data_IF_599464456443
#
_entry.id   IF_599464456443
#
_cell.length_a   1.000
_cell.length_b   1.000
_cell.length_c   1.000
_cell.angle_alpha   90.00
_cell.angle_beta   90.00
_cell.angle_gamma   90.00
#
_symmetry.space_group_name_H-M   'P 1'
#
loop_
_entity.id
_entity.type
_entity.pdbx_description
1 polymer ?
2 polymer ?
3 non-polymer ?
4 water ?
#
# COMPACT_ATOMS: atom_id res chain seq x y z
N UNK A 2 -21.90 -10.85 12.17
CA UNK A 2 -22.14 -9.71 13.12
C UNK A 2 -22.15 -8.36 12.36
N UNK A 3 -22.67 -7.33 13.02
CA UNK A 3 -22.79 -5.99 12.42
C UNK A 3 -21.50 -5.30 11.98
N UNK A 4 -21.38 -5.08 10.67
CA UNK A 4 -20.22 -4.42 10.08
C UNK A 4 -20.53 -3.02 9.58
N UNK A 5 -19.64 -2.05 9.84
CA UNK A 5 -19.84 -0.67 9.39
C UNK A 5 -20.09 -0.61 7.89
N UNK A 6 -20.77 0.45 7.47
CA UNK A 6 -21.07 0.63 6.06
C UNK A 6 -19.77 0.80 5.28
N UNK A 7 -19.03 1.84 5.64
CA UNK A 7 -17.78 2.15 4.97
C UNK A 7 -16.95 0.90 4.71
N UNK A 8 -17.01 -0.06 5.64
CA UNK A 8 -16.23 -1.27 5.45
C UNK A 8 -16.88 -2.16 4.38
N UNK A 9 -18.20 -2.21 4.37
CA UNK A 9 -18.91 -3.04 3.38
C UNK A 9 -18.68 -2.52 1.97
N UNK A 10 -18.91 -1.22 1.79
CA UNK A 10 -18.73 -0.59 0.50
C UNK A 10 -17.32 -0.86 0.05
N UNK A 11 -16.36 -0.32 0.79
CA UNK A 11 -14.94 -0.46 0.49
C UNK A 11 -14.58 -1.90 0.11
N UNK A 12 -15.27 -2.87 0.70
CA UNK A 12 -15.02 -4.28 0.42
C UNK A 12 -15.46 -4.68 -0.99
N UNK A 13 -16.36 -3.88 -1.57
CA UNK A 13 -16.87 -4.13 -2.91
C UNK A 13 -15.96 -3.44 -3.91
N UNK A 14 -15.27 -2.40 -3.42
CA UNK A 14 -14.34 -1.61 -4.22
C UNK A 14 -13.02 -2.32 -4.47
N UNK A 15 -12.86 -3.48 -3.86
CA UNK A 15 -11.63 -4.27 -4.00
C UNK A 15 -11.72 -5.16 -5.22
N UNK A 16 -10.62 -5.23 -5.99
CA UNK A 16 -10.53 -6.03 -7.21
C UNK A 16 -10.21 -7.47 -6.91
N UNK A 17 -10.25 -8.28 -7.97
CA UNK A 17 -9.95 -9.71 -7.87
C UNK A 17 -8.43 -9.90 -7.92
N UNK A 18 -7.89 -10.63 -6.93
CA UNK A 18 -6.46 -10.89 -6.84
C UNK A 18 -5.97 -11.58 -8.11
N UNK A 19 -6.77 -12.54 -8.57
CA UNK A 19 -6.45 -13.31 -9.77
C UNK A 19 -6.41 -12.35 -10.96
N UNK A 20 -7.31 -11.38 -10.94
CA UNK A 20 -7.40 -10.35 -11.97
C UNK A 20 -6.12 -9.52 -11.90
N UNK A 21 -5.66 -9.24 -10.69
CA UNK A 21 -4.44 -8.46 -10.49
C UNK A 21 -3.28 -9.26 -11.09
N UNK A 22 -3.12 -10.49 -10.65
CA UNK A 22 -2.06 -11.38 -11.15
C UNK A 22 -2.19 -11.47 -12.69
N UNK A 23 -3.43 -11.50 -13.19
CA UNK A 23 -3.69 -11.57 -14.62
C UNK A 23 -3.22 -10.26 -15.26
N UNK A 24 -3.69 -9.15 -14.72
CA UNK A 24 -3.34 -7.82 -15.21
C UNK A 24 -1.83 -7.58 -15.15
N UNK A 25 -1.26 -7.75 -13.95
CA UNK A 25 0.17 -7.53 -13.76
C UNK A 25 1.00 -8.52 -14.57
N UNK A 26 0.63 -9.80 -14.52
CA UNK A 26 1.39 -10.83 -15.25
C UNK A 26 1.42 -10.63 -16.76
N UNK A 27 0.31 -10.16 -17.33
CA UNK A 27 0.28 -9.95 -18.77
C UNK A 27 1.06 -8.72 -19.21
N UNK A 28 1.05 -7.68 -18.37
CA UNK A 28 1.73 -6.45 -18.67
C UNK A 28 3.24 -6.61 -18.71
N UNK A 29 3.73 -7.72 -18.14
CA UNK A 29 5.17 -7.99 -18.05
C UNK A 29 5.81 -8.43 -19.34
N UNK A 30 5.17 -9.41 -19.98
CA UNK A 30 5.63 -9.99 -21.24
C UNK A 30 6.30 -9.03 -22.24
N UNK A 31 5.74 -7.84 -22.47
CA UNK A 31 6.35 -6.89 -23.40
C UNK A 31 7.70 -6.37 -22.85
N UNK A 40 19.99 -6.13 -13.28
CA UNK A 40 20.07 -7.18 -14.31
C UNK A 40 18.67 -7.47 -14.83
N UNK A 41 18.49 -8.61 -15.48
CA UNK A 41 17.20 -8.99 -16.06
C UNK A 41 16.04 -9.04 -15.07
N UNK A 42 16.25 -9.76 -13.96
CA UNK A 42 15.23 -9.93 -12.91
C UNK A 42 14.88 -8.61 -12.25
N UNK A 43 15.90 -7.80 -12.03
CA UNK A 43 15.74 -6.50 -11.41
C UNK A 43 14.73 -5.67 -12.20
N UNK A 44 14.99 -5.49 -13.49
CA UNK A 44 14.13 -4.71 -14.33
C UNK A 44 12.69 -5.19 -14.28
N UNK A 45 12.51 -6.51 -14.24
CA UNK A 45 11.17 -7.09 -14.20
C UNK A 45 10.44 -6.64 -12.95
N UNK A 46 11.11 -6.78 -11.81
CA UNK A 46 10.53 -6.41 -10.54
C UNK A 46 10.18 -4.92 -10.47
N UNK A 47 11.02 -4.09 -11.06
CA UNK A 47 10.73 -2.68 -11.05
C UNK A 47 9.41 -2.46 -11.75
N UNK A 48 9.27 -3.10 -12.92
CA UNK A 48 8.07 -3.00 -13.73
C UNK A 48 6.87 -3.56 -12.96
N UNK A 49 7.09 -4.66 -12.23
CA UNK A 49 6.02 -5.29 -11.45
C UNK A 49 5.54 -4.36 -10.35
N UNK A 50 6.46 -3.57 -9.81
CA UNK A 50 6.12 -2.63 -8.76
C UNK A 50 5.27 -1.53 -9.38
N UNK A 51 5.83 -0.89 -10.42
CA UNK A 51 5.13 0.17 -11.11
C UNK A 51 3.69 -0.24 -11.42
N UNK A 52 3.54 -1.47 -11.86
CA UNK A 52 2.25 -1.99 -12.22
C UNK A 52 1.32 -2.14 -11.04
N UNK A 53 1.86 -2.57 -9.91
CA UNK A 53 1.02 -2.74 -8.72
C UNK A 53 0.63 -1.36 -8.22
N UNK A 54 1.47 -0.37 -8.53
CA UNK A 54 1.20 1.00 -8.13
C UNK A 54 0.06 1.58 -8.93
N UNK A 55 0.00 1.24 -10.21
CA UNK A 55 -1.09 1.73 -11.05
C UNK A 55 -2.39 1.10 -10.61
N UNK A 56 -2.32 -0.20 -10.34
CA UNK A 56 -3.49 -0.94 -9.88
C UNK A 56 -3.98 -0.38 -8.55
N UNK A 57 -3.03 0.08 -7.72
CA UNK A 57 -3.32 0.66 -6.41
C UNK A 57 -4.05 2.00 -6.63
N UNK A 58 -3.82 2.59 -7.80
CA UNK A 58 -4.47 3.84 -8.10
C UNK A 58 -5.89 3.63 -8.60
N UNK A 59 -6.06 2.76 -9.59
CA UNK A 59 -7.40 2.54 -10.08
C UNK A 59 -8.25 2.21 -8.88
N UNK A 60 -7.63 1.74 -7.81
CA UNK A 60 -8.40 1.44 -6.63
C UNK A 60 -8.81 2.77 -6.05
N UNK A 61 -7.90 3.73 -6.13
CA UNK A 61 -8.16 5.09 -5.62
C UNK A 61 -9.21 5.79 -6.46
N UNK A 62 -9.01 5.80 -7.78
CA UNK A 62 -9.96 6.43 -8.69
C UNK A 62 -11.40 5.96 -8.41
N UNK A 63 -11.56 4.64 -8.34
CA UNK A 63 -12.85 4.01 -8.08
C UNK A 63 -13.25 4.17 -6.62
N UNK A 64 -12.42 4.84 -5.83
CA UNK A 64 -12.72 4.98 -4.42
C UNK A 64 -13.85 5.95 -4.21
N UNK A 65 -14.43 5.91 -3.01
CA UNK A 65 -15.58 6.73 -2.64
C UNK A 65 -15.34 8.24 -2.60
N UNK A 66 -15.19 8.81 -1.41
CA UNK A 66 -14.99 10.25 -1.29
C UNK A 66 -13.78 10.76 -2.07
N UNK A 67 -12.84 9.88 -2.39
CA UNK A 67 -11.64 10.29 -3.11
C UNK A 67 -11.97 10.81 -4.51
N UNK A 68 -12.87 10.11 -5.20
CA UNK A 68 -13.26 10.48 -6.56
C UNK A 68 -14.01 11.81 -6.63
N UNK A 69 -14.83 12.08 -5.61
CA UNK A 69 -15.61 13.31 -5.54
C UNK A 69 -14.72 14.52 -5.31
N UNK A 70 -13.42 14.27 -5.14
CA UNK A 70 -12.45 15.33 -4.90
C UNK A 70 -11.94 15.95 -6.19
N UNK A 71 -11.26 17.08 -6.05
CA UNK A 71 -10.67 17.79 -7.17
C UNK A 71 -9.40 17.05 -7.60
N UNK A 72 -8.98 17.26 -8.83
CA UNK A 72 -7.78 16.60 -9.32
C UNK A 72 -6.55 17.14 -8.57
N UNK A 73 -6.59 18.42 -8.21
CA UNK A 73 -5.48 19.06 -7.48
C UNK A 73 -5.23 18.35 -6.14
N UNK A 74 -6.31 17.94 -5.49
CA UNK A 74 -6.22 17.23 -4.22
C UNK A 74 -5.86 15.75 -4.41
N UNK A 75 -6.41 15.11 -5.43
CA UNK A 75 -6.11 13.71 -5.69
C UNK A 75 -4.60 13.51 -5.83
N UNK A 76 -3.99 14.36 -6.64
CA UNK A 76 -2.56 14.32 -6.90
C UNK A 76 -1.79 14.35 -5.60
N UNK A 77 -2.01 15.40 -4.83
CA UNK A 77 -1.32 15.57 -3.58
C UNK A 77 -1.54 14.44 -2.58
N UNK A 78 -2.73 13.87 -2.53
CA UNK A 78 -2.97 12.78 -1.61
C UNK A 78 -2.05 11.64 -1.96
N UNK A 79 -2.16 11.15 -3.19
CA UNK A 79 -1.32 10.06 -3.66
C UNK A 79 0.17 10.38 -3.57
N UNK A 80 0.55 11.60 -3.91
CA UNK A 80 1.95 11.98 -3.82
C UNK A 80 2.46 11.80 -2.41
N UNK A 81 1.55 11.82 -1.44
CA UNK A 81 1.92 11.70 -0.03
C UNK A 81 1.90 10.27 0.55
N UNK A 82 1.06 9.40 -0.03
CA UNK A 82 0.95 8.05 0.49
C UNK A 82 1.24 6.91 -0.48
N UNK A 83 1.73 7.22 -1.68
CA UNK A 83 2.00 6.17 -2.67
C UNK A 83 2.89 5.06 -2.14
N UNK A 84 3.96 5.46 -1.47
CA UNK A 84 4.89 4.50 -0.89
C UNK A 84 4.24 3.61 0.20
N UNK A 85 3.56 4.20 1.18
CA UNK A 85 2.92 3.40 2.21
C UNK A 85 1.91 2.39 1.66
N UNK A 86 1.15 2.80 0.67
CA UNK A 86 0.13 1.92 0.08
C UNK A 86 0.80 0.70 -0.49
N UNK A 87 1.88 0.94 -1.24
CA UNK A 87 2.67 -0.13 -1.86
C UNK A 87 3.20 -1.08 -0.80
N UNK A 88 4.02 -0.56 0.11
CA UNK A 88 4.57 -1.37 1.17
C UNK A 88 3.51 -2.12 1.92
N UNK A 89 2.41 -1.44 2.24
CA UNK A 89 1.33 -2.08 2.97
C UNK A 89 0.70 -3.21 2.15
N UNK A 90 0.63 -3.00 0.84
CA UNK A 90 0.09 -3.99 -0.08
C UNK A 90 1.01 -5.24 0.04
N UNK A 91 2.31 -5.01 -0.14
CA UNK A 91 3.28 -6.08 -0.02
C UNK A 91 3.11 -6.75 1.33
N UNK A 92 2.85 -5.97 2.37
CA UNK A 92 2.70 -6.49 3.72
C UNK A 92 1.51 -7.42 3.90
N UNK A 93 0.32 -6.96 3.52
CA UNK A 93 -0.89 -7.77 3.68
C UNK A 93 -0.86 -9.07 2.88
N UNK A 94 -0.14 -9.08 1.76
CA UNK A 94 -0.06 -10.27 0.94
C UNK A 94 0.61 -11.35 1.75
N UNK A 95 1.53 -10.96 2.63
CA UNK A 95 2.23 -11.90 3.48
C UNK A 95 1.31 -12.37 4.63
N UNK A 96 0.37 -11.52 5.03
CA UNK A 96 -0.58 -11.89 6.07
C UNK A 96 -1.43 -13.04 5.56
N UNK A 97 -1.68 -13.07 4.25
CA UNK A 97 -2.45 -14.14 3.63
C UNK A 97 -1.55 -15.29 3.19
N UNK A 98 -0.26 -15.01 2.96
CA UNK A 98 0.70 -16.02 2.55
C UNK A 98 0.96 -16.93 3.74
N UNK A 99 0.95 -16.33 4.95
CA UNK A 99 1.16 -17.10 6.16
C UNK A 99 2.59 -17.54 6.44
N UNK A 100 3.26 -18.15 5.44
CA UNK A 100 4.65 -18.62 5.60
C UNK A 100 5.63 -17.62 6.23
N UNK A 101 6.75 -18.14 6.72
CA UNK A 101 7.78 -17.32 7.34
C UNK A 101 9.10 -17.57 6.62
N UNK A 102 9.09 -18.57 5.73
CA UNK A 102 10.28 -18.93 5.00
C UNK A 102 10.47 -18.17 3.69
N UNK A 103 9.40 -17.61 3.17
CA UNK A 103 9.53 -16.91 1.91
C UNK A 103 8.50 -15.80 1.80
N UNK A 104 8.73 -14.88 0.87
CA UNK A 104 7.79 -13.78 0.64
C UNK A 104 7.02 -14.04 -0.65
N UNK A 105 5.74 -13.68 -0.66
CA UNK A 105 4.91 -13.90 -1.82
C UNK A 105 4.80 -12.64 -2.65
N UNK A 106 5.11 -12.73 -3.95
CA UNK A 106 5.03 -11.55 -4.81
C UNK A 106 3.68 -11.43 -5.49
N UNK A 107 3.34 -10.17 -5.81
CA UNK A 107 2.07 -9.87 -6.47
C UNK A 107 1.83 -10.77 -7.68
N UNK A 108 2.92 -11.19 -8.33
CA UNK A 108 2.77 -12.10 -9.47
C UNK A 108 2.15 -13.38 -8.89
N UNK A 109 2.95 -14.21 -8.23
CA UNK A 109 2.42 -15.42 -7.63
C UNK A 109 3.63 -16.16 -7.10
N UNK A 110 4.79 -15.67 -7.56
CA UNK A 110 6.09 -16.23 -7.21
C UNK A 110 6.34 -16.33 -5.71
N UNK A 111 7.44 -17.00 -5.37
CA UNK A 111 7.84 -17.17 -3.97
C UNK A 111 9.33 -16.97 -3.97
N UNK A 112 9.82 -16.21 -3.00
CA UNK A 112 11.25 -15.97 -2.87
C UNK A 112 11.62 -16.32 -1.43
N UNK A 113 12.51 -17.28 -1.25
CA UNK A 113 12.92 -17.64 0.09
C UNK A 113 13.73 -16.55 0.79
N UNK A 114 13.64 -16.48 2.11
CA UNK A 114 14.38 -15.47 2.82
C UNK A 114 15.86 -15.78 2.82
N UNK A 115 16.21 -17.01 2.49
CA UNK A 115 17.61 -17.43 2.41
C UNK A 115 18.21 -16.82 1.14
N UNK A 116 17.39 -16.81 0.10
CA UNK A 116 17.75 -16.27 -1.21
C UNK A 116 18.05 -14.78 -1.17
N UNK A 117 17.23 -14.02 -0.44
CA UNK A 117 17.46 -12.59 -0.37
C UNK A 117 18.52 -12.32 0.67
N UNK A 118 18.64 -13.25 1.63
CA UNK A 118 19.64 -13.12 2.67
C UNK A 118 21.04 -13.11 2.04
N UNK A 119 21.22 -13.91 0.99
CA UNK A 119 22.52 -13.99 0.35
C UNK A 119 22.66 -13.05 -0.86
N UNK A 120 21.61 -12.95 -1.67
CA UNK A 120 21.62 -12.11 -2.87
C UNK A 120 21.41 -10.61 -2.68
N UNK A 121 20.38 -10.23 -1.93
CA UNK A 121 20.08 -8.82 -1.70
C UNK A 121 21.24 -8.14 -0.98
N UNK A 122 21.25 -6.80 -1.05
CA UNK A 122 22.28 -6.01 -0.41
C UNK A 122 21.85 -5.63 0.98
N UNK A 123 22.74 -4.98 1.72
CA UNK A 123 22.44 -4.58 3.09
C UNK A 123 21.03 -3.97 3.26
N UNK A 124 20.74 -2.89 2.53
CA UNK A 124 19.44 -2.17 2.58
C UNK A 124 18.18 -2.98 2.29
N UNK A 125 18.12 -3.60 1.12
CA UNK A 125 16.94 -4.36 0.76
C UNK A 125 16.77 -5.50 1.74
N UNK A 126 17.87 -6.20 1.99
CA UNK A 126 17.83 -7.30 2.93
C UNK A 126 17.11 -6.75 4.17
N UNK A 127 17.72 -5.71 4.72
CA UNK A 127 17.23 -5.02 5.90
C UNK A 127 15.71 -4.75 5.86
N UNK A 128 15.32 -3.95 4.87
CA UNK A 128 13.95 -3.55 4.62
C UNK A 128 13.00 -4.74 4.59
N UNK A 129 13.38 -5.78 3.85
CA UNK A 129 12.56 -6.99 3.72
C UNK A 129 12.29 -7.72 5.04
N UNK A 130 13.28 -7.67 5.93
CA UNK A 130 13.14 -8.32 7.25
C UNK A 130 12.30 -7.43 8.13
N UNK A 131 12.47 -6.12 7.97
CA UNK A 131 11.69 -5.21 8.78
C UNK A 131 10.23 -5.42 8.39
N UNK A 132 9.99 -5.51 7.09
CA UNK A 132 8.62 -5.70 6.61
C UNK A 132 8.00 -6.97 7.18
N UNK A 133 8.81 -8.00 7.36
CA UNK A 133 8.30 -9.26 7.87
C UNK A 133 7.98 -9.22 9.36
N UNK A 134 8.65 -8.34 10.08
CA UNK A 134 8.40 -8.22 11.50
C UNK A 134 7.00 -7.65 11.64
N UNK A 135 6.65 -6.74 10.73
CA UNK A 135 5.33 -6.10 10.71
C UNK A 135 4.28 -7.10 10.24
N UNK A 136 4.71 -8.14 9.54
CA UNK A 136 3.76 -9.16 9.10
C UNK A 136 3.42 -10.10 10.26
N UNK A 137 4.37 -10.34 11.17
CA UNK A 137 4.08 -11.22 12.28
C UNK A 137 3.21 -10.47 13.26
N UNK A 138 3.57 -9.22 13.45
CA UNK A 138 2.83 -8.35 14.34
C UNK A 138 1.35 -8.33 13.97
N UNK A 139 1.06 -8.01 12.69
CA UNK A 139 -0.31 -7.94 12.17
C UNK A 139 -1.05 -9.28 12.17
N UNK A 140 -0.28 -10.37 12.17
CA UNK A 140 -0.83 -11.71 12.23
C UNK A 140 -1.29 -11.98 13.67
N UNK A 141 -0.49 -11.53 14.64
CA UNK A 141 -0.86 -11.72 16.03
C UNK A 141 -2.17 -10.99 16.26
N UNK A 142 -2.24 -9.73 15.85
CA UNK A 142 -3.46 -8.91 16.01
C UNK A 142 -4.61 -9.53 15.24
N UNK A 143 -4.30 -10.49 14.38
CA UNK A 143 -5.34 -11.15 13.61
C UNK A 143 -6.02 -10.21 12.61
N UNK A 144 -5.22 -9.48 11.85
CA UNK A 144 -5.73 -8.55 10.85
C UNK A 144 -6.62 -9.23 9.80
N UNK A 145 -7.83 -8.72 9.60
CA UNK A 145 -8.73 -9.28 8.59
C UNK A 145 -8.93 -8.34 7.39
N UNK A 146 -9.70 -8.77 6.40
CA UNK A 146 -9.93 -7.98 5.21
C UNK A 146 -10.73 -6.73 5.48
N UNK A 147 -11.70 -6.82 6.39
CA UNK A 147 -12.52 -5.65 6.73
C UNK A 147 -11.64 -4.51 7.25
N UNK A 148 -10.73 -4.84 8.17
CA UNK A 148 -9.83 -3.85 8.73
C UNK A 148 -8.79 -3.47 7.68
N UNK A 149 -8.23 -4.50 7.03
CA UNK A 149 -7.24 -4.29 6.01
C UNK A 149 -7.72 -3.24 5.01
N UNK A 150 -8.93 -3.45 4.52
CA UNK A 150 -9.55 -2.56 3.55
C UNK A 150 -9.78 -1.16 4.13
N UNK A 151 -10.27 -1.13 5.36
CA UNK A 151 -10.53 0.11 6.04
C UNK A 151 -9.23 0.89 6.23
N UNK A 152 -8.17 0.15 6.55
CA UNK A 152 -6.85 0.71 6.78
C UNK A 152 -6.21 1.35 5.56
N UNK A 153 -6.41 0.75 4.39
CA UNK A 153 -5.87 1.34 3.17
C UNK A 153 -6.51 2.72 3.00
N UNK A 154 -7.84 2.77 3.14
CA UNK A 154 -8.55 4.03 2.99
C UNK A 154 -7.88 5.05 3.85
N UNK A 155 -7.85 4.75 5.15
CA UNK A 155 -7.23 5.60 6.16
C UNK A 155 -5.84 6.10 5.73
N UNK A 156 -5.03 5.24 5.12
CA UNK A 156 -3.70 5.66 4.70
C UNK A 156 -3.78 6.68 3.58
N UNK A 157 -4.81 6.54 2.75
CA UNK A 157 -4.99 7.43 1.62
C UNK A 157 -5.27 8.88 2.07
N UNK A 158 -6.13 9.00 3.09
CA UNK A 158 -6.52 10.30 3.64
C UNK A 158 -5.76 10.73 4.87
N UNK A 159 -4.59 10.15 5.11
CA UNK A 159 -3.82 10.53 6.29
C UNK A 159 -2.85 11.63 5.91
N UNK A 160 -3.37 12.84 5.81
CA UNK A 160 -2.57 13.99 5.45
C UNK A 160 -3.09 15.19 6.20
N UNK A 161 -2.24 16.21 6.35
CA UNK A 161 -2.66 17.41 7.05
C UNK A 161 -3.66 18.16 6.17
N UNK A 162 -4.70 18.68 6.80
CA UNK A 162 -5.74 19.41 6.08
C UNK A 162 -5.22 20.72 5.46
N UNK A 163 -4.10 21.23 5.96
CA UNK A 163 -3.51 22.48 5.48
C UNK A 163 -2.84 22.27 4.12
N UNK A 164 -2.96 21.07 3.57
CA UNK A 164 -2.32 20.77 2.27
C UNK A 164 -3.33 20.52 1.15
N UNK A 165 -4.61 20.49 1.52
CA UNK A 165 -5.68 20.25 0.55
C UNK A 165 -6.51 21.49 0.24
N UNK A 166 -7.25 21.43 -0.85
CA UNK A 166 -8.09 22.54 -1.25
C UNK A 166 -9.47 22.28 -0.68
N UNK A 167 -9.96 21.05 -0.83
CA UNK A 167 -11.27 20.69 -0.28
C UNK A 167 -11.10 20.31 1.18
N UNK A 168 -11.06 21.33 2.02
CA UNK A 168 -10.90 21.21 3.48
C UNK A 168 -11.79 20.13 4.13
N UNK A 169 -13.00 20.56 4.45
CA UNK A 169 -14.02 19.77 5.12
C UNK A 169 -14.30 18.37 4.61
N UNK A 170 -14.32 18.19 3.29
CA UNK A 170 -14.63 16.86 2.75
C UNK A 170 -13.70 15.75 3.26
N UNK A 171 -12.41 16.06 3.36
CA UNK A 171 -11.40 15.12 3.84
C UNK A 171 -11.56 14.85 5.33
N UNK A 172 -11.62 15.90 6.13
CA UNK A 172 -11.79 15.77 7.59
C UNK A 172 -12.95 14.82 7.91
N UNK A 173 -13.92 14.74 7.01
CA UNK A 173 -15.05 13.85 7.23
C UNK A 173 -14.63 12.43 6.91
N UNK A 174 -13.84 12.28 5.84
CA UNK A 174 -13.34 10.95 5.43
C UNK A 174 -12.45 10.33 6.51
N UNK A 175 -11.62 11.15 7.13
CA UNK A 175 -10.71 10.69 8.17
C UNK A 175 -11.44 10.19 9.41
N UNK A 176 -12.30 11.03 9.98
CA UNK A 176 -13.07 10.68 11.17
C UNK A 176 -14.00 9.51 10.90
N UNK A 177 -14.47 9.40 9.67
CA UNK A 177 -15.34 8.32 9.28
C UNK A 177 -14.60 7.00 9.42
N UNK A 178 -13.42 6.93 8.80
CA UNK A 178 -12.58 5.74 8.82
C UNK A 178 -12.14 5.29 10.24
N UNK A 179 -11.68 6.24 11.06
CA UNK A 179 -11.23 5.93 12.41
C UNK A 179 -12.35 5.37 13.27
N UNK A 180 -13.53 5.97 13.17
CA UNK A 180 -14.68 5.51 13.94
C UNK A 180 -15.17 4.16 13.42
N UNK A 181 -15.01 3.93 12.12
CA UNK A 181 -15.43 2.69 11.49
C UNK A 181 -14.56 1.56 12.01
N UNK A 182 -13.25 1.81 12.08
CA UNK A 182 -12.31 0.81 12.57
C UNK A 182 -12.54 0.53 14.07
N UNK A 183 -12.70 1.60 14.84
CA UNK A 183 -12.93 1.43 16.26
C UNK A 183 -14.15 0.56 16.51
N UNK A 184 -15.18 0.84 15.72
CA UNK A 184 -16.41 0.10 15.85
C UNK A 184 -16.15 -1.36 15.57
N UNK A 185 -15.79 -1.64 14.32
CA UNK A 185 -15.54 -2.99 13.90
C UNK A 185 -14.60 -3.67 14.88
N UNK A 186 -13.60 -2.93 15.32
CA UNK A 186 -12.60 -3.47 16.21
C UNK A 186 -13.07 -3.80 17.63
N UNK A 187 -13.64 -2.83 18.34
CA UNK A 187 -14.09 -3.09 19.71
C UNK A 187 -15.25 -4.06 19.69
N UNK A 188 -15.93 -4.07 18.57
CA UNK A 188 -17.10 -4.89 18.39
C UNK A 188 -16.79 -6.37 18.11
N UNK A 189 -16.13 -6.63 16.98
CA UNK A 189 -15.80 -7.99 16.52
C UNK A 189 -14.56 -8.62 17.15
N UNK A 190 -13.63 -7.79 17.59
CA UNK A 190 -12.42 -8.28 18.24
C UNK A 190 -12.47 -7.80 19.68
N UNK A 191 -13.38 -8.40 20.47
CA UNK A 191 -13.61 -8.09 21.89
C UNK A 191 -12.56 -8.72 22.82
N UNK A 192 -11.49 -9.25 22.25
CA UNK A 192 -10.44 -9.85 23.06
C UNK A 192 -9.65 -8.73 23.77
N UNK A 193 -8.64 -9.08 24.57
CA UNK A 193 -7.90 -8.04 25.29
C UNK A 193 -6.82 -7.35 24.44
N UNK A 194 -6.80 -6.03 24.54
CA UNK A 194 -5.85 -5.23 23.79
C UNK A 194 -6.66 -4.25 22.97
N UNK A 195 -6.17 -3.02 22.83
CA UNK A 195 -6.88 -2.04 22.04
C UNK A 195 -6.47 -2.07 20.57
N UNK A 196 -7.04 -3.02 19.84
CA UNK A 196 -6.71 -3.20 18.44
C UNK A 196 -6.80 -1.90 17.65
N UNK A 197 -7.77 -1.04 17.95
CA UNK A 197 -7.86 0.19 17.19
C UNK A 197 -6.54 0.97 17.29
N UNK A 198 -6.07 1.17 18.51
CA UNK A 198 -4.85 1.94 18.74
C UNK A 198 -3.62 1.11 18.37
N UNK A 199 -3.73 -0.20 18.57
CA UNK A 199 -2.64 -1.10 18.24
C UNK A 199 -2.40 -1.10 16.74
N UNK A 200 -3.46 -1.20 15.96
CA UNK A 200 -3.32 -1.20 14.52
C UNK A 200 -2.74 0.12 14.05
N UNK A 201 -3.23 1.21 14.64
CA UNK A 201 -2.72 2.53 14.29
C UNK A 201 -1.21 2.61 14.46
N UNK A 202 -0.68 1.80 15.38
CA UNK A 202 0.76 1.76 15.60
C UNK A 202 1.43 1.08 14.42
N UNK A 203 0.87 -0.04 14.01
CA UNK A 203 1.42 -0.75 12.86
C UNK A 203 1.50 0.22 11.67
N UNK A 204 0.56 1.14 11.58
CA UNK A 204 0.57 2.10 10.47
C UNK A 204 1.72 3.12 10.53
N UNK A 205 2.14 3.51 11.73
CA UNK A 205 3.24 4.46 11.80
C UNK A 205 4.52 3.68 11.48
N UNK A 206 4.44 2.37 11.65
CA UNK A 206 5.58 1.49 11.36
C UNK A 206 5.69 1.49 9.84
N UNK A 207 4.58 1.18 9.17
CA UNK A 207 4.52 1.17 7.71
C UNK A 207 5.15 2.47 7.18
N UNK A 208 4.76 3.58 7.78
CA UNK A 208 5.27 4.86 7.34
C UNK A 208 6.80 4.95 7.51
N UNK A 209 7.36 4.15 8.40
CA UNK A 209 8.81 4.19 8.62
C UNK A 209 9.50 3.40 7.51
N UNK A 210 8.90 2.26 7.15
CA UNK A 210 9.41 1.40 6.10
C UNK A 210 9.35 2.15 4.79
N UNK A 211 8.20 2.79 4.55
CA UNK A 211 7.98 3.54 3.34
C UNK A 211 9.12 4.48 3.06
N UNK A 212 9.55 5.21 4.07
CA UNK A 212 10.66 6.11 3.91
C UNK A 212 11.96 5.37 3.58
N UNK A 213 12.24 4.31 4.31
CA UNK A 213 13.43 3.53 4.01
C UNK A 213 13.37 3.01 2.56
N UNK A 214 12.20 2.51 2.18
CA UNK A 214 11.99 2.00 0.83
C UNK A 214 12.23 3.11 -0.21
N UNK A 215 11.97 4.35 0.18
CA UNK A 215 12.15 5.49 -0.73
C UNK A 215 13.64 5.80 -0.81
N UNK A 216 14.33 5.53 0.30
CA UNK A 216 15.76 5.76 0.36
C UNK A 216 16.53 4.74 -0.45
N UNK A 217 15.94 3.55 -0.60
CA UNK A 217 16.55 2.49 -1.37
C UNK A 217 16.47 2.88 -2.85
N UNK A 218 15.25 3.13 -3.34
CA UNK A 218 15.02 3.55 -4.73
C UNK A 218 15.90 4.73 -5.06
N UNK A 219 15.96 5.69 -4.16
CA UNK A 219 16.78 6.85 -4.39
C UNK A 219 18.25 6.42 -4.55
N UNK A 220 18.65 5.39 -3.81
CA UNK A 220 20.04 4.88 -3.86
C UNK A 220 20.26 4.27 -5.23
N UNK A 221 19.28 3.48 -5.63
CA UNK A 221 19.29 2.83 -6.94
C UNK A 221 19.40 3.92 -8.01
N UNK A 222 18.55 4.94 -7.90
CA UNK A 222 18.56 6.07 -8.81
C UNK A 222 19.97 6.67 -8.92
N UNK A 223 20.49 7.18 -7.81
CA UNK A 223 21.81 7.78 -7.82
C UNK A 223 22.80 6.89 -8.52
N UNK A 224 22.65 5.60 -8.29
CA UNK A 224 23.55 4.63 -8.89
C UNK A 224 23.14 4.27 -10.31
N UNK A 225 22.11 4.93 -10.81
CA UNK A 225 21.62 4.70 -12.16
C UNK A 225 21.34 3.21 -12.40
N UNK A 226 20.41 2.66 -11.64
CA UNK A 226 20.08 1.24 -11.73
C UNK A 226 18.65 1.06 -12.14
N UNK A 227 17.81 1.98 -11.71
CA UNK A 227 16.40 1.91 -12.00
C UNK A 227 16.09 1.99 -13.49
N UNK A 228 14.92 1.45 -13.90
CA UNK A 228 14.56 1.54 -15.31
C UNK A 228 14.39 3.05 -15.59
N UNK A 229 14.37 3.39 -16.88
CA UNK A 229 14.23 4.77 -17.34
C UNK A 229 12.86 5.39 -17.07
N UNK A 230 11.80 4.73 -17.56
CA UNK A 230 10.42 5.21 -17.42
C UNK A 230 9.75 4.74 -16.14
N UNK A 231 10.55 4.45 -15.11
CA UNK A 231 10.04 3.96 -13.85
C UNK A 231 9.15 4.98 -13.17
N UNK A 232 7.94 4.54 -12.86
CA UNK A 232 6.94 5.37 -12.19
C UNK A 232 7.33 5.75 -10.77
N UNK A 233 7.74 4.74 -10.02
CA UNK A 233 8.16 4.97 -8.66
C UNK A 233 9.16 6.12 -8.60
N UNK A 234 10.18 6.10 -9.47
CA UNK A 234 11.18 7.15 -9.49
C UNK A 234 10.53 8.49 -9.79
N UNK A 235 9.43 8.46 -10.53
CA UNK A 235 8.75 9.68 -10.85
C UNK A 235 8.05 10.25 -9.64
N UNK A 236 7.71 9.37 -8.70
CA UNK A 236 7.03 9.80 -7.50
C UNK A 236 8.06 10.23 -6.45
N UNK A 237 9.22 9.59 -6.50
CA UNK A 237 10.31 9.87 -5.56
C UNK A 237 10.78 11.30 -5.68
N UNK A 238 10.61 11.85 -6.89
CA UNK A 238 11.06 13.20 -7.20
C UNK A 238 9.92 14.22 -7.18
N UNK A 239 9.67 14.77 -6.00
CA UNK A 239 8.60 15.75 -5.79
C UNK A 239 8.56 16.25 -4.34
N UNK B 1 1.50 16.17 -11.83
CA UNK B 1 2.45 15.06 -12.17
C UNK B 1 2.17 14.56 -13.57
N UNK B 2 3.01 13.66 -14.05
CA UNK B 2 2.81 13.14 -15.38
C UNK B 2 1.96 11.88 -15.31
N UNK B 3 2.51 10.82 -14.73
CA UNK B 3 1.81 9.54 -14.59
C UNK B 3 0.61 9.71 -13.68
N UNK B 4 0.50 10.84 -13.00
CA UNK B 4 -0.66 10.97 -12.17
C UNK B 4 -1.58 11.95 -12.85
N UNK B 5 -1.08 13.09 -13.31
CA UNK B 5 -2.00 14.03 -13.93
C UNK B 5 -2.52 13.44 -15.21
N UNK B 6 -1.58 13.04 -16.07
CA UNK B 6 -1.90 12.52 -17.40
C UNK B 6 -2.44 11.10 -17.36
N UNK B 7 -1.94 10.36 -16.40
CA UNK B 7 -2.32 9.01 -16.33
C UNK B 7 -3.52 8.78 -15.43
N UNK B 8 -3.73 9.67 -14.45
CA UNK B 8 -4.83 9.47 -13.53
C UNK B 8 -6.20 9.43 -14.19
N UNK B 9 -6.75 10.59 -14.54
CA UNK B 9 -8.08 10.63 -15.12
C UNK B 9 -8.10 11.07 -16.57
N UNK B 10 -6.94 11.16 -17.21
CA UNK B 10 -6.95 11.60 -18.61
C UNK B 10 -7.48 10.52 -19.53
N UNK B 11 -7.35 9.26 -19.12
CA UNK B 11 -7.84 8.17 -19.94
C UNK B 11 -9.03 7.51 -19.25
#
# INVERSE_FOLDING_TARGET
GSNVPELMLQLLQLEPDEDQVRARILGCLQEPTKSRPDQPAAFGLLCRMADQTFISIVDWARRCMVFKELEVADQMTLLQNCWSELLVFDHIYRQVQHGKEGSILLVTGQEVELTTVATQAGSLLHSLVLRAQELVLQLLALQLDRQEFVCLKFIILFSLDLKFLNNHILVKDAQEKANAALLDYTLCHYPHCGDKFQQLLLCLVEVRALSMQAKEYLYHKHLGNEMPRNNLLIEMLQAKQT
AQALAALLAKA
#
